data_IF_737724722157
#
_entry.id   IF_737724722157
#
_cell.length_a   1.000
_cell.length_b   1.000
_cell.length_c   1.000
_cell.angle_alpha   90.00
_cell.angle_beta   90.00
_cell.angle_gamma   90.00
#
_symmetry.space_group_name_H-M   'P 1'
#
loop_
_entity.id
_entity.type
_entity.pdbx_description
1 polymer ?
#
# COMPACT_ATOMS: atom_id res chain seq x y z
N UNK A 1 -86.03 60.59 -24.50
CA UNK A 1 -85.27 61.74 -24.58
C UNK A 1 -84.68 62.01 -23.80
N UNK A 2 -82.99 62.65 -24.08
CA UNK A 2 -81.78 62.99 -23.80
C UNK A 2 -80.91 61.33 -23.52
N UNK A 3 -79.69 61.30 -23.87
CA UNK A 3 -78.34 62.69 -24.59
C UNK A 3 -77.14 61.41 -24.66
N UNK A 4 -76.66 61.45 -25.67
CA UNK A 4 -75.12 61.16 -26.08
C UNK A 4 -74.44 61.49 -24.36
N UNK A 5 -73.74 60.43 -24.22
CA UNK A 5 -72.33 60.69 -24.10
C UNK A 5 -71.44 59.80 -24.36
N UNK A 6 -70.19 60.03 -25.26
CA UNK A 6 -68.99 59.47 -26.14
C UNK A 6 -68.27 59.53 -24.81
N UNK A 7 -67.73 57.69 -25.02
CA UNK A 7 -67.21 57.18 -24.07
C UNK A 7 -65.26 57.17 -24.90
N UNK A 8 -64.47 57.94 -24.57
CA UNK A 8 -63.20 58.12 -24.73
C UNK A 8 -62.51 56.74 -24.87
N UNK A 9 -61.65 56.31 -25.93
CA UNK A 9 -60.95 55.50 -26.24
C UNK A 9 -59.60 56.03 -25.71
N UNK A 10 -59.45 55.22 -24.41
CA UNK A 10 -58.22 55.52 -23.73
C UNK A 10 -56.80 54.67 -24.41
N UNK A 11 -56.44 55.27 -25.37
CA UNK A 11 -54.64 55.28 -25.60
C UNK A 11 -54.07 54.70 -23.93
N UNK A 12 -53.40 53.12 -23.89
CA UNK A 12 -52.68 52.45 -23.57
C UNK A 12 -51.50 52.83 -23.69
N UNK A 13 -50.67 53.64 -22.42
CA UNK A 13 -49.34 54.43 -22.39
C UNK A 13 -48.38 52.49 -23.45
N UNK A 14 -47.90 53.35 -24.04
CA UNK A 14 -46.73 52.40 -25.13
C UNK A 14 -45.25 52.52 -24.27
N UNK A 15 -45.31 52.14 -23.06
CA UNK A 15 -43.77 51.71 -22.17
C UNK A 15 -43.84 50.41 -21.46
N UNK A 16 -44.01 49.12 -21.99
CA UNK A 16 -43.78 48.27 -21.38
C UNK A 16 -42.22 47.87 -22.11
N UNK A 17 -40.88 47.70 -21.50
CA UNK A 17 -39.82 47.25 -21.83
C UNK A 17 -39.99 45.87 -21.84
N UNK A 18 -39.74 44.78 -23.46
CA UNK A 18 -40.16 43.48 -22.92
C UNK A 18 -38.68 42.74 -21.99
N UNK A 19 -39.37 42.19 -21.27
CA UNK A 19 -38.51 41.19 -19.92
C UNK A 19 -36.89 40.87 -21.13
N UNK A 20 -36.01 41.20 -20.37
CA UNK A 20 -34.80 40.71 -20.82
C UNK A 20 -34.83 39.63 -20.05
N UNK A 21 -34.84 38.25 -20.80
CA UNK A 21 -34.59 37.52 -20.28
C UNK A 21 -33.30 36.95 -19.90
N UNK A 22 -32.67 37.64 -18.48
CA UNK A 22 -31.33 37.44 -17.41
C UNK A 22 -31.37 36.36 -17.82
N UNK A 23 -30.52 35.23 -18.36
CA UNK A 23 -29.73 33.90 -18.63
C UNK A 23 -29.19 33.98 -17.14
N UNK A 24 -29.44 33.53 -15.94
CA UNK A 24 -28.30 33.31 -15.05
C UNK A 24 -27.26 32.35 -15.41
N UNK A 25 -25.92 33.20 -15.04
CA UNK A 25 -24.71 32.05 -15.96
C UNK A 25 -24.65 30.63 -14.65
N UNK A 26 -25.32 29.70 -15.49
CA UNK A 26 -25.13 28.69 -14.93
C UNK A 26 -23.95 28.43 -14.02
N UNK A 27 -23.75 28.61 -13.01
CA UNK A 27 -22.78 27.88 -11.89
C UNK A 27 -22.34 27.06 -11.74
N UNK A 28 -21.18 26.56 -12.55
CA UNK A 28 -20.66 25.19 -12.82
C UNK A 28 -20.55 24.87 -11.79
N UNK A 29 -20.98 23.53 -10.93
CA UNK A 29 -20.83 23.42 -9.59
C UNK A 29 -19.47 22.26 -10.25
N UNK A 30 -18.23 22.63 -9.55
CA UNK A 30 -16.92 22.54 -9.64
C UNK A 30 -16.96 21.39 -8.36
N UNK A 31 -16.95 19.86 -8.82
CA UNK A 31 -16.55 18.81 -7.97
C UNK A 31 -15.58 19.52 -6.91
N UNK A 32 -15.59 18.65 -6.10
CA UNK A 32 -14.05 18.16 -5.18
C UNK A 32 -12.72 17.61 -5.55
N UNK A 33 -12.28 18.20 -5.06
CA UNK A 33 -10.63 18.24 -5.40
C UNK A 33 -10.29 16.63 -5.92
N UNK A 34 -9.63 15.88 -6.42
CA UNK A 34 -9.09 15.11 -6.19
C UNK A 34 -8.53 14.28 -5.27
N UNK A 35 -9.07 13.42 -4.58
CA UNK A 35 -8.31 12.94 -3.02
C UNK A 35 -6.69 12.34 -3.26
N UNK A 36 -6.65 11.95 -4.34
CA UNK A 36 -5.16 11.16 -4.27
C UNK A 36 -4.85 10.48 -4.07
N UNK A 37 -6.13 9.42 -3.79
CA UNK A 37 -6.01 8.11 -2.79
C UNK A 37 -4.75 7.08 -3.39
N UNK A 38 -4.52 6.84 -4.29
CA UNK A 38 -4.29 5.73 -5.79
C UNK A 38 -2.58 6.81 -6.17
N UNK A 39 -2.41 7.57 -5.61
CA UNK A 39 -0.95 8.18 -6.32
C UNK A 39 0.17 7.71 -5.30
N UNK A 40 1.20 8.07 -6.17
CA UNK A 40 2.41 7.23 -5.57
C UNK A 40 3.00 7.95 -4.45
N UNK A 41 3.44 7.83 -3.61
CA UNK A 41 4.08 8.65 -2.86
C UNK A 41 5.43 8.69 -2.80
N UNK A 42 6.48 9.64 -2.49
CA UNK A 42 8.15 9.25 -3.04
C UNK A 42 8.65 9.23 -1.41
N UNK A 43 8.95 8.03 -1.42
CA UNK A 43 9.78 7.27 -0.30
C UNK A 43 10.43 8.30 0.32
N UNK A 44 10.92 8.55 1.56
CA UNK A 44 12.25 9.30 2.44
C UNK A 44 13.55 8.65 1.99
N UNK A 45 14.77 9.31 2.02
CA UNK A 45 15.73 8.68 1.78
C UNK A 45 15.59 7.70 3.16
N UNK A 46 16.31 6.47 2.65
CA UNK A 46 16.34 5.46 3.88
C UNK A 46 18.08 5.40 4.17
N UNK A 47 17.93 5.13 5.86
CA UNK A 47 19.51 4.57 6.11
C UNK A 47 20.28 3.57 5.88
N UNK A 48 19.43 2.78 5.05
CA UNK A 48 20.01 1.63 4.12
C UNK A 48 20.47 2.12 3.44
N UNK A 49 20.31 3.16 2.09
CA UNK A 49 20.94 3.56 1.21
C UNK A 49 22.13 4.30 1.56
N UNK A 50 22.40 5.15 2.51
CA UNK A 50 23.65 5.65 3.27
C UNK A 50 24.58 4.99 3.39
N UNK A 51 24.29 3.62 4.53
CA UNK A 51 25.17 2.78 4.80
C UNK A 51 25.57 1.85 3.72
N UNK A 52 24.74 1.65 2.28
CA UNK A 52 25.30 0.90 1.49
C UNK A 52 26.18 1.66 0.66
N UNK A 53 26.58 3.33 0.81
CA UNK A 53 27.12 3.88 -0.02
C UNK A 53 28.48 4.43 0.41
N UNK A 54 28.11 4.26 2.21
CA UNK A 54 29.65 4.11 3.01
C UNK A 54 30.59 2.88 2.84
N UNK A 55 29.56 1.52 2.06
CA UNK A 55 30.71 0.08 2.11
C UNK A 55 30.52 -0.24 4.00
N UNK A 56 29.52 -0.21 4.24
CA UNK A 56 29.44 -0.41 6.04
C UNK A 56 28.75 -1.76 6.00
N UNK A 57 28.26 -1.95 5.01
CA UNK A 57 27.49 -3.64 5.37
C UNK A 57 28.59 -4.49 4.87
N UNK A 58 28.29 -5.64 6.16
CA UNK A 58 28.81 -6.96 5.87
C UNK A 58 28.09 -8.27 4.61
N UNK A 59 28.23 -7.49 3.43
CA UNK A 59 27.71 -8.08 2.55
C UNK A 59 28.57 -7.49 1.11
N UNK A 60 28.93 -8.37 0.16
CA UNK A 60 29.26 -8.49 -0.96
C UNK A 60 28.50 -8.85 -2.60
N UNK A 61 28.09 -8.53 -3.67
CA UNK A 61 27.64 -8.77 -5.11
C UNK A 61 28.42 -10.42 -5.11
N UNK A 62 28.18 -11.32 -4.83
CA UNK A 62 28.62 -12.61 -6.00
C UNK A 62 28.00 -12.95 -7.30
N UNK A 63 28.70 -12.89 -7.99
CA UNK A 63 28.51 -13.56 -9.17
C UNK A 63 28.60 -14.66 -9.45
N UNK A 64 27.65 -15.54 -9.30
CA UNK A 64 27.54 -16.69 -10.20
C UNK A 64 27.09 -17.14 -11.31
N UNK A 65 27.34 -18.29 -11.94
CA UNK A 65 26.36 -19.21 -13.32
C UNK A 65 25.03 -18.88 -13.62
N UNK A 66 24.52 -19.02 -12.11
CA UNK A 66 22.95 -19.21 -11.61
C UNK A 66 22.59 -17.84 -11.50
N UNK A 67 22.86 -17.05 -11.30
CA UNK A 67 22.45 -15.44 -10.71
C UNK A 67 23.22 -14.71 -10.12
N UNK A 68 22.76 -13.41 -9.72
CA UNK A 68 23.44 -12.85 -8.59
C UNK A 68 23.21 -13.31 -7.11
N UNK A 69 23.46 -13.53 -6.57
CA UNK A 69 23.69 -13.84 -4.79
C UNK A 69 24.63 -12.47 -4.40
N UNK A 70 24.49 -12.78 -2.65
CA UNK A 70 24.88 -11.91 -2.33
C UNK A 70 25.54 -12.60 -1.06
N UNK A 71 26.75 -12.23 -1.06
CA UNK A 71 27.79 -13.27 -0.10
C UNK A 71 28.20 -12.36 1.51
N UNK A 72 27.76 -13.03 2.30
CA UNK A 72 27.65 -12.45 3.34
C UNK A 72 29.36 -12.26 4.51
N UNK A 73 29.78 -11.51 4.20
CA UNK A 73 31.09 -11.53 4.95
C UNK A 73 31.46 -12.21 6.78
N UNK A 74 29.90 -12.08 7.20
CA UNK A 74 29.86 -12.33 8.85
C UNK A 74 28.92 -13.49 8.54
N UNK A 75 29.08 -14.69 8.87
CA UNK A 75 28.01 -15.77 9.21
C UNK A 75 26.86 -15.00 9.59
N UNK A 76 25.56 -15.27 9.36
CA UNK A 76 24.47 -14.43 9.08
C UNK A 76 23.98 -14.83 10.85
N UNK A 77 24.09 -16.17 11.57
CA UNK A 77 23.83 -15.79 13.04
C UNK A 77 24.49 -15.45 13.56
N UNK A 78 25.79 -14.65 13.74
CA UNK A 78 26.28 -13.92 14.16
C UNK A 78 26.06 -12.34 14.20
N UNK A 79 24.97 -11.82 13.26
CA UNK A 79 24.74 -10.99 13.79
C UNK A 79 23.90 -10.17 14.51
N UNK A 80 23.99 -8.96 14.99
CA UNK A 80 23.05 -7.68 15.63
C UNK A 80 21.76 -8.16 15.16
N UNK A 81 20.78 -8.86 15.38
CA UNK A 81 19.49 -8.32 14.57
C UNK A 81 19.02 -7.13 14.63
N UNK A 82 19.52 -6.51 16.38
CA UNK A 82 18.11 -4.96 16.72
C UNK A 82 18.95 -4.16 15.41
N UNK A 83 20.26 -4.47 15.24
CA UNK A 83 20.67 -3.26 14.18
C UNK A 83 20.69 -3.75 12.45
N UNK A 84 20.86 -4.44 12.51
CA UNK A 84 20.74 -5.28 10.60
C UNK A 84 18.73 -5.53 10.28
N UNK A 85 18.54 -6.08 11.12
CA UNK A 85 17.18 -6.74 10.55
C UNK A 85 16.55 -5.22 10.06
N UNK A 86 16.09 -4.38 11.09
CA UNK A 86 15.41 -3.00 11.15
C UNK A 86 15.65 -2.20 9.99
N UNK A 87 16.92 -2.24 9.79
CA UNK A 87 17.77 -1.91 8.54
C UNK A 87 17.84 -1.80 6.98
N UNK A 88 17.56 -3.18 7.35
CA UNK A 88 17.35 -3.99 5.61
C UNK A 88 16.29 -3.53 5.48
N UNK A 89 14.99 -3.75 6.44
CA UNK A 89 13.73 -3.40 6.26
C UNK A 89 13.20 -1.68 6.41
N UNK A 90 14.23 -0.97 6.30
CA UNK A 90 13.77 0.30 5.71
C UNK A 90 14.23 0.23 4.72
N UNK A 91 14.87 -0.16 3.89
CA UNK A 91 15.41 -0.76 2.89
C UNK A 91 14.28 -1.22 1.28
N UNK A 92 13.37 -1.33 2.34
CA UNK A 92 12.31 -2.43 1.79
C UNK A 92 11.62 -1.11 0.70
N UNK A 93 11.77 0.62 0.95
CA UNK A 93 11.15 1.10 -0.18
C UNK A 93 11.95 1.35 -1.41
N UNK A 94 13.34 1.01 -1.39
CA UNK A 94 13.97 1.20 -2.46
C UNK A 94 14.10 0.46 -3.94
N UNK A 95 13.41 1.06 -4.52
CA UNK A 95 13.44 0.78 -6.02
C UNK A 95 14.63 0.83 -6.77
N UNK A 96 15.56 1.35 -6.88
CA UNK A 96 16.93 1.26 -7.79
C UNK A 96 17.57 0.58 -7.75
N UNK A 97 18.23 0.17 -8.68
CA UNK A 97 19.54 -1.06 -9.21
C UNK A 97 20.76 -0.02 -8.30
N UNK A 98 21.43 -0.73 -7.39
CA UNK A 98 21.59 -1.94 -6.75
C UNK A 98 20.78 -2.00 -5.59
N UNK A 99 20.60 -1.08 -4.69
CA UNK A 99 20.10 -1.16 -3.55
C UNK A 99 18.75 -2.35 -3.22
N UNK A 100 17.82 -1.90 -4.06
CA UNK A 100 16.61 -3.27 -3.73
C UNK A 100 16.58 -4.30 -4.19
N UNK A 101 17.46 -4.97 -4.41
CA UNK A 101 18.32 -6.23 -4.84
C UNK A 101 18.83 -6.59 -3.40
N UNK A 102 19.82 -5.53 -2.88
CA UNK A 102 20.18 -6.32 -1.66
C UNK A 102 19.91 -5.80 0.01
N UNK A 103 18.99 -5.19 -0.26
CA UNK A 103 17.57 -4.87 1.11
C UNK A 103 16.90 -5.65 0.53
N UNK A 104 16.09 -6.35 -0.28
CA UNK A 104 15.56 -7.13 -0.35
C UNK A 104 15.85 -9.06 -0.14
N UNK A 105 17.16 -9.09 -0.92
CA UNK A 105 17.93 -10.16 -0.53
C UNK A 105 18.24 -10.71 1.14
N UNK A 106 18.85 -9.52 1.45
CA UNK A 106 19.17 -9.54 3.08
C UNK A 106 18.36 -9.45 4.13
N UNK A 107 17.07 -8.79 3.68
CA UNK A 107 15.73 -9.57 4.59
C UNK A 107 15.71 -10.81 4.79
N UNK A 108 15.53 -11.57 3.43
CA UNK A 108 15.22 -12.69 3.29
C UNK A 108 15.99 -14.13 3.83
N UNK A 109 17.47 -13.59 3.61
CA UNK A 109 18.43 -14.83 4.08
C UNK A 109 18.23 -13.96 5.82
N UNK A 110 18.13 -13.22 6.12
CA UNK A 110 18.05 -12.81 7.75
C UNK A 110 17.03 -13.72 8.83
N UNK A 111 15.55 -13.30 7.86
CA UNK A 111 14.47 -14.16 8.12
C UNK A 111 14.75 -15.59 8.08
N UNK A 112 15.31 -16.13 7.04
CA UNK A 112 15.61 -17.87 7.10
C UNK A 112 16.47 -18.15 8.22
N UNK A 113 17.81 -17.24 8.43
CA UNK A 113 18.24 -18.28 9.53
C UNK A 113 18.21 -17.28 10.99
N UNK A 114 16.95 -16.39 11.35
CA UNK A 114 17.19 -15.09 12.55
C UNK A 114 16.61 -16.41 13.38
N UNK A 115 15.49 -17.50 13.06
CA UNK A 115 15.26 -18.07 13.89
C UNK A 115 14.23 -17.00 15.44
N UNK A 116 14.96 -17.25 16.78
CA UNK A 116 14.38 -17.13 17.83
C UNK A 116 14.86 -15.78 18.31
N UNK A 117 16.24 -15.01 17.25
CA UNK A 117 16.38 -13.96 17.09
C UNK A 117 15.00 -12.62 16.72
N UNK A 118 14.12 -13.52 15.88
CA UNK A 118 13.16 -12.43 14.93
C UNK A 118 12.23 -12.03 15.74
N UNK A 119 11.57 -12.60 16.69
CA UNK A 119 10.68 -12.39 17.87
C UNK A 119 10.79 -11.51 18.61
N UNK A 120 11.98 -11.07 19.61
CA UNK A 120 12.05 -9.60 20.22
C UNK A 120 12.59 -8.24 19.08
N UNK A 121 12.21 -8.52 17.83
CA UNK A 121 12.60 -7.26 17.25
C UNK A 121 11.28 -6.54 16.76
N UNK A 122 10.25 -7.71 16.19
CA UNK A 122 8.80 -7.64 15.96
C UNK A 122 8.18 -5.91 15.92
N UNK A 123 8.73 -5.23 17.42
CA UNK A 123 8.27 -3.26 17.30
C UNK A 123 9.12 -2.94 16.52
N UNK A 124 10.06 -3.23 16.05
CA UNK A 124 11.08 -2.04 15.24
C UNK A 124 10.90 -2.17 14.02
N UNK A 125 10.01 -3.35 13.45
CA UNK A 125 9.90 -3.76 12.43
C UNK A 125 8.90 -2.81 11.64
N UNK A 126 7.70 -2.29 12.72
CA UNK A 126 6.41 -2.02 12.14
C UNK A 126 6.91 -0.55 11.33
N UNK A 127 7.13 0.48 12.12
CA UNK A 127 7.33 1.43 11.50
C UNK A 127 7.74 1.53 9.66
N UNK A 128 8.94 0.84 9.24
CA UNK A 128 9.50 0.55 8.07
C UNK A 128 8.71 -0.47 7.05
N UNK A 129 7.66 -1.31 7.80
CA UNK A 129 6.89 -2.18 7.08
C UNK A 129 5.96 -0.90 6.80
N UNK A 130 5.19 -0.56 7.44
CA UNK A 130 4.39 0.96 7.51
C UNK A 130 4.91 1.89 6.60
N UNK A 131 6.21 2.58 6.27
CA UNK A 131 6.60 3.51 5.33
C UNK A 131 6.42 2.69 4.04
N UNK A 132 7.54 1.41 3.96
CA UNK A 132 7.09 0.85 2.49
C UNK A 132 5.92 0.24 1.82
N UNK A 133 4.63 -0.22 2.79
CA UNK A 133 3.28 0.00 2.03
C UNK A 133 2.68 1.51 2.12
N UNK A 134 3.06 2.20 2.81
CA UNK A 134 2.80 3.62 2.57
C UNK A 134 3.09 4.12 1.35
N UNK A 135 4.11 3.93 0.60
CA UNK A 135 4.94 4.42 -0.84
C UNK A 135 3.57 4.41 -2.00
N UNK A 136 2.58 3.78 -1.35
CA UNK A 136 1.74 3.44 -2.61
C UNK A 136 2.14 3.05 -4.27
N UNK A 137 3.67 2.44 -4.13
CA UNK A 137 4.55 1.70 -5.42
C UNK A 137 3.71 -0.04 -5.30
N UNK A 138 3.49 0.27 -6.25
CA UNK A 138 3.04 -1.59 -6.54
C UNK A 138 3.91 -2.26 -6.48
N UNK A 139 4.86 -1.90 -7.01
CA UNK A 139 6.28 -3.05 -6.36
C UNK A 139 6.71 -3.00 -5.20
N UNK A 140 6.76 -2.19 -4.63
CA UNK A 140 7.07 -2.07 -3.48
C UNK A 140 6.04 -2.83 -2.33
N UNK A 141 4.77 -2.16 -2.77
CA UNK A 141 4.45 -3.16 -2.30
C UNK A 141 3.92 -4.62 -2.02
N UNK A 142 3.89 -5.26 -2.63
CA UNK A 142 3.84 -6.34 -3.88
C UNK A 142 5.10 -7.12 -3.07
N UNK A 143 6.30 -6.63 -2.87
CA UNK A 143 7.67 -6.98 -1.61
C UNK A 143 6.98 -6.57 -0.52
N UNK A 144 6.60 -5.98 0.09
CA UNK A 144 6.57 -6.09 1.20
C UNK A 144 5.31 -6.99 2.00
N UNK A 145 4.49 -7.37 0.89
CA UNK A 145 3.28 -8.28 1.37
C UNK A 145 4.18 -9.71 1.38
N UNK A 146 4.81 -10.09 0.50
CA UNK A 146 5.94 -11.56 0.37
C UNK A 146 6.61 -11.71 1.06
N UNK A 147 7.41 -10.06 1.85
CA UNK A 147 8.52 -10.21 3.42
C UNK A 147 7.39 -10.63 4.16
N UNK A 148 6.46 -9.67 4.53
CA UNK A 148 5.19 -10.02 5.43
C UNK A 148 4.82 -11.82 5.97
N UNK A 149 4.67 -12.34 4.46
CA UNK A 149 4.23 -13.47 4.18
C UNK A 149 5.38 -14.72 4.89
N UNK A 150 6.58 -14.28 4.55
CA UNK A 150 8.00 -14.40 5.29
C UNK A 150 8.08 -14.62 6.50
N UNK A 151 8.35 -13.01 6.97
CA UNK A 151 8.10 -12.80 8.87
C UNK A 151 7.46 -13.64 9.58
N UNK A 152 6.22 -13.83 9.31
CA UNK A 152 5.05 -14.61 10.01
C UNK A 152 5.34 -16.09 10.12
N UNK A 153 5.94 -16.77 8.96
CA UNK A 153 6.44 -17.99 9.02
C UNK A 153 8.10 -18.56 9.61
N UNK A 154 8.67 -17.64 9.70
CA UNK A 154 10.30 -17.56 9.73
C UNK A 154 10.39 -17.82 11.62
N UNK A 155 9.70 -17.65 12.21
CA UNK A 155 10.17 -18.34 13.86
C UNK A 155 8.52 -18.55 14.36
N UNK A 156 8.61 -19.06 15.57
CA UNK A 156 7.57 -19.51 16.60
C UNK A 156 7.13 -18.48 17.04
N UNK A 157 5.44 -18.06 17.43
CA UNK A 157 5.06 -16.53 17.89
C UNK A 157 4.97 -15.28 17.18
N UNK A 158 5.61 -15.59 16.00
CA UNK A 158 6.01 -13.85 14.99
C UNK A 158 4.38 -13.59 14.69
N UNK A 159 3.76 -14.74 14.18
CA UNK A 159 2.54 -13.75 13.67
C UNK A 159 1.88 -13.54 14.84
N UNK A 160 1.37 -14.01 15.73
CA UNK A 160 0.77 -13.79 16.93
C UNK A 160 1.48 -12.64 17.49
N UNK A 161 2.41 -12.29 18.10
CA UNK A 161 3.58 -11.06 17.93
C UNK A 161 2.98 -10.11 17.03
N UNK A 162 2.62 -9.97 15.95
CA UNK A 162 2.33 -9.16 14.91
C UNK A 162 1.02 -8.38 14.87
N UNK A 163 0.19 -9.26 15.53
CA UNK A 163 -1.69 -8.91 15.79
C UNK A 163 -1.71 -7.57 16.50
N UNK A 164 -1.26 -7.24 17.72
CA UNK A 164 -1.33 -5.33 18.20
C UNK A 164 -1.04 -4.46 16.78
N UNK A 165 0.09 -4.81 16.02
CA UNK A 165 0.38 -3.92 15.12
C UNK A 165 -0.48 -3.42 13.77
N UNK A 166 -1.38 -4.88 13.73
CA UNK A 166 -2.21 -4.68 12.38
C UNK A 166 -2.66 -3.21 12.08
N UNK A 167 -3.37 -2.50 13.21
CA UNK A 167 -4.18 -1.41 13.30
C UNK A 167 -3.35 -0.45 12.22
N UNK A 168 -1.67 -0.57 12.78
CA UNK A 168 -0.63 0.40 11.88
C UNK A 168 -0.44 0.15 10.56
N UNK A 169 -0.60 -1.46 9.85
CA UNK A 169 -0.40 -1.67 8.54
C UNK A 169 -1.30 -2.00 7.92
N UNK A 170 -2.56 -2.52 8.19
CA UNK A 170 -3.09 -3.01 7.41
C UNK A 170 -4.26 -1.99 6.44
N UNK A 171 -4.37 -1.17 7.44
CA UNK A 171 -5.52 0.28 6.87
C UNK A 171 -5.12 0.26 5.03
N UNK A 172 -4.35 0.66 5.15
CA UNK A 172 -3.58 1.04 3.14
C UNK A 172 -3.76 -0.01 2.54
N UNK A 173 -3.98 -0.98 2.87
CA UNK A 173 -4.54 -2.52 2.01
C UNK A 173 -5.62 -2.32 1.02
N UNK A 174 -6.55 -1.50 2.42
CA UNK A 174 -8.22 -1.28 1.41
C UNK A 174 -7.99 -0.69 -0.06
N UNK A 175 -7.09 0.09 0.07
CA UNK A 175 -6.79 0.92 -1.16
C UNK A 175 -6.76 0.02 -2.78
N UNK A 176 -5.82 -1.22 -2.63
CA UNK A 176 -5.25 -2.36 -3.45
C UNK A 176 -6.17 -3.22 -3.53
N UNK A 177 -6.63 -3.67 -2.29
CA UNK A 177 -8.05 -5.04 -2.22
C UNK A 177 -8.38 -5.26 -3.53
N UNK A 178 -9.59 -4.45 -3.85
CA UNK A 178 -10.19 -4.89 -5.47
C UNK A 178 -9.25 -4.75 -6.36
N UNK A 179 -7.75 -4.11 -6.48
CA UNK A 179 -6.98 -3.96 -7.84
C UNK A 179 -6.91 -5.26 -8.51
N UNK A 180 -7.49 -6.20 -9.06
CA UNK A 180 -6.73 -6.56 -9.53
C UNK A 180 -7.00 -6.76 -11.15
N UNK A 181 -5.85 -7.24 -11.52
CA UNK A 181 -5.93 -7.26 -13.14
C UNK A 181 -6.70 -7.83 -13.97
N UNK A 182 -8.29 -7.23 -14.16
CA UNK A 182 -9.14 -8.20 -14.80
C UNK A 182 -8.32 -8.19 -16.47
N UNK A 183 -8.19 -9.32 -16.69
CA UNK A 183 -7.58 -9.55 -18.10
C UNK A 183 -8.82 -10.34 -18.70
N UNK A 184 -9.71 -10.35 -18.98
CA UNK A 184 -10.34 -10.02 -19.50
C UNK A 184 -10.45 -12.30 -20.25
N UNK A 185 -10.74 -12.22 -21.39
CA UNK A 185 -10.00 -13.90 -21.78
C UNK A 185 -9.01 -13.64 -22.47
N UNK A 186 -7.73 -13.20 -21.77
CA UNK A 186 -6.74 -12.97 -22.19
C UNK A 186 -6.05 -13.89 -20.90
N UNK A 187 -5.21 -14.59 -21.23
CA UNK A 187 -4.59 -15.22 -20.74
C UNK A 187 -2.96 -14.32 -19.82
N UNK A 188 -3.31 -14.16 -18.42
CA UNK A 188 -2.66 -13.43 -17.76
C UNK A 188 -0.99 -13.99 -17.65
N UNK A 189 0.02 -14.18 -18.29
CA UNK A 189 1.23 -14.21 -18.19
C UNK A 189 1.58 -13.70 -16.64
N UNK A 190 1.45 -12.54 -16.20
CA UNK A 190 2.06 -12.15 -14.90
C UNK A 190 1.62 -12.93 -13.54
N UNK A 191 0.38 -13.85 -13.76
CA UNK A 191 0.38 -15.19 -12.86
C UNK A 191 1.91 -15.31 -11.81
N UNK A 192 2.95 -16.07 -13.25
CA UNK A 192 3.87 -16.51 -12.95
C UNK A 192 4.72 -15.93 -11.99
N UNK A 193 4.48 -14.76 -11.65
CA UNK A 193 5.60 -13.26 -11.06
C UNK A 193 4.85 -13.17 -9.52
N UNK A 194 4.08 -13.36 -9.52
CA UNK A 194 2.61 -13.09 -8.29
C UNK A 194 2.79 -11.47 -8.36
N UNK A 195 2.19 -10.78 -9.51
CA UNK A 195 2.16 -9.09 -9.72
C UNK A 195 0.53 -8.65 -10.01
N UNK A 196 -0.77 -9.63 -9.21
CA UNK A 196 -1.18 -9.18 -9.15
C UNK A 196 -1.58 -8.90 -7.02
N UNK A 197 -1.85 -7.32 -7.48
CA UNK A 197 -1.64 -6.80 -5.77
C UNK A 197 -2.97 -7.57 -5.07
N UNK A 198 -3.80 -7.73 -5.89
CA UNK A 198 -5.31 -7.90 -4.96
C UNK A 198 -5.58 -9.10 -4.56
N UNK A 199 -5.18 -10.44 -5.31
CA UNK A 199 -4.83 -11.89 -5.14
C UNK A 199 -3.79 -11.44 -4.02
N UNK A 200 -2.20 -10.97 -4.08
CA UNK A 200 -1.35 -11.10 -3.12
C UNK A 200 -1.98 -10.77 -1.88
N UNK A 201 -2.37 -9.61 -1.82
CA UNK A 201 -3.02 -8.92 -0.68
C UNK A 201 -4.37 -10.31 0.56
N UNK A 202 -4.96 -10.84 -0.77
CA UNK A 202 -5.67 -11.70 -0.05
C UNK A 202 -5.08 -12.73 0.36
N UNK A 203 -4.23 -13.18 -0.31
CA UNK A 203 -2.91 -14.66 0.52
C UNK A 203 -2.36 -13.83 1.66
N UNK A 204 -1.65 -12.55 1.78
CA UNK A 204 -1.41 -12.12 2.78
C UNK A 204 -1.86 -12.14 3.94
N UNK A 205 -3.48 -11.68 3.84
CA UNK A 205 -4.38 -11.88 4.91
C UNK A 205 -4.79 -13.38 5.65
N UNK A 206 -4.50 -14.28 4.45
CA UNK A 206 -5.14 -15.65 4.96
C UNK A 206 -3.74 -16.19 5.80
N UNK A 207 -2.53 -16.02 5.46
CA UNK A 207 -0.97 -16.01 6.17
C UNK A 207 -1.41 -15.53 7.46
N UNK A 208 -1.21 -14.20 7.42
CA UNK A 208 -1.86 -13.60 8.69
C UNK A 208 -2.75 -13.67 9.58
N UNK A 209 -3.38 -14.36 9.19
CA UNK A 209 -4.87 -15.28 9.95
C UNK A 209 -4.55 -16.56 10.78
N UNK A 210 -3.60 -17.24 9.78
CA UNK A 210 -3.14 -18.65 9.99
C UNK A 210 -2.08 -18.81 10.96
N UNK A 211 -1.36 -17.90 10.86
CA UNK A 211 0.07 -18.18 11.90
C UNK A 211 -0.21 -16.83 13.16
N UNK A 212 -1.18 -16.11 13.10
CA UNK A 212 -1.87 -15.04 14.09
C UNK A 212 -2.15 -15.30 15.28
N UNK A 213 -2.99 -17.00 15.25
CA UNK A 213 -3.72 -17.30 16.08
C UNK A 213 -4.93 -16.65 16.79
N UNK A 214 -6.02 -17.22 17.89
CA UNK A 214 -7.09 -17.00 17.73
C UNK A 214 -7.91 -15.69 17.55
N UNK A 215 -6.85 -14.74 17.91
CA UNK A 215 -7.47 -13.19 17.83
C UNK A 215 -7.14 -12.52 16.58
N UNK A 216 -6.81 -13.22 15.87
CA UNK A 216 -6.05 -12.61 14.26
C UNK A 216 -7.21 -12.00 13.33
N UNK A 217 -8.16 -13.00 13.51
CA UNK A 217 -9.05 -12.80 12.46
C UNK A 217 -10.23 -11.56 12.76
N UNK A 218 -10.47 -11.64 13.79
CA UNK A 218 -11.14 -10.16 14.71
C UNK A 218 -10.23 -8.97 14.31
N UNK A 219 -9.01 -8.89 14.48
CA UNK A 219 -8.37 -7.83 14.29
C UNK A 219 -7.85 -7.16 12.70
N UNK A 220 -7.99 -8.58 11.44
CA UNK A 220 -7.76 -8.21 10.52
C UNK A 220 -9.10 -7.75 9.91
N UNK A 221 -10.55 -8.14 10.28
CA UNK A 221 -11.36 -7.94 9.88
C UNK A 221 -11.84 -6.57 10.59
N UNK A 222 -11.76 -6.21 11.69
CA UNK A 222 -11.84 -4.72 11.72
C UNK A 222 -10.87 -3.65 11.05
N UNK A 223 -9.84 -3.70 10.40
CA UNK A 223 -8.76 -3.25 9.29
C UNK A 223 -9.38 -3.10 8.09
N UNK A 224 -9.67 -4.49 7.92
CA UNK A 224 -9.88 -4.63 6.35
C UNK A 224 -11.58 -5.68 6.55
N UNK A 225 -12.90 -4.72 6.83
CA UNK A 225 -14.14 -5.30 6.45
C UNK A 225 -14.31 -6.13 5.82
N UNK A 226 -13.55 -6.03 4.53
CA UNK A 226 -14.09 -6.84 3.34
C UNK A 226 -13.57 -8.16 3.03
N UNK A 227 -12.63 -8.51 4.35
CA UNK A 227 -12.25 -9.59 4.50
C UNK A 227 -13.09 -10.65 5.21
N UNK A 228 -12.50 -11.78 4.47
CA UNK A 228 -13.55 -13.42 5.48
C UNK A 228 -12.72 -14.45 5.43
N UNK A 229 -12.87 -14.83 6.32
CA UNK A 229 -11.82 -16.27 7.34
C UNK A 229 -11.35 -17.32 6.41
N UNK A 230 -10.07 -17.66 6.26
CA UNK A 230 -9.82 -18.78 5.30
C UNK A 230 -10.13 -20.18 5.92
N UNK A 231 -10.54 -20.32 7.31
CA UNK A 231 -11.52 -21.45 8.13
C UNK A 231 -12.67 -21.46 7.78
N UNK A 232 -13.24 -20.62 6.95
CA UNK A 232 -14.96 -20.95 6.66
C UNK A 232 -15.12 -21.12 5.62
N UNK A 233 -14.23 -21.86 4.44
CA UNK A 233 -14.04 -21.84 3.37
C UNK A 233 -14.66 -23.67 2.99
#
# INVERSE_FOLDING_TARGET
MFSITSIQILQLPEWLPLEESHSEPAVGVVGPPAAGAFRERPAKPTTFRKLYERGEFPMALEHNTTGNRIAWKVEIEKLDYHHYLPLFFDGLCETAHPYGFFACQGVHDLLEHGGAKILPIIPQLILPIKNALNTRNRQVICTTLKVLQHLVVSAEMVGEALVPYYRQILPVLNIFKNMNRNSGDGIDYSQQKRENIGDLIQETLEVLECYGGPDAFINIKYMVPTYESCFLK
#
